data_IF_533225748427
#
_entry.id   IF_533225748427
#
_cell.length_a   1.000
_cell.length_b   1.000
_cell.length_c   1.000
_cell.angle_alpha   90.00
_cell.angle_beta   90.00
_cell.angle_gamma   90.00
#
_symmetry.space_group_name_H-M   'P 1'
#
loop_
_entity.id
_entity.type
_entity.pdbx_description
1 polymer ?
#
# COMPACT_ATOMS: atom_id res chain seq x y z
N UNK A 1 -14.72 8.69 -17.46
CA UNK A 1 -14.43 7.19 -16.88
C UNK A 1 -13.88 6.89 -15.62
N UNK A 2 -12.58 7.48 -15.07
CA UNK A 2 -12.36 7.16 -13.72
C UNK A 2 -13.60 7.76 -12.75
N UNK A 3 -13.89 8.71 -13.19
CA UNK A 3 -15.21 9.12 -11.65
C UNK A 3 -16.21 8.15 -11.81
N UNK A 4 -16.46 7.48 -12.90
CA UNK A 4 -17.83 6.44 -12.27
C UNK A 4 -17.17 5.16 -12.10
N UNK A 5 -15.88 4.99 -12.11
CA UNK A 5 -15.55 4.01 -11.32
C UNK A 5 -15.22 4.40 -9.82
N UNK A 6 -14.78 5.46 -9.16
CA UNK A 6 -15.17 6.02 -8.35
C UNK A 6 -15.78 5.59 -7.38
N UNK A 7 -16.79 6.51 -8.13
CA UNK A 7 -18.55 6.75 -7.89
C UNK A 7 -18.94 4.95 -7.52
N UNK A 8 -18.75 4.08 -8.07
CA UNK A 8 -19.20 2.81 -8.18
C UNK A 8 -18.51 1.84 -7.21
N UNK A 9 -17.40 2.35 -7.11
CA UNK A 9 -16.57 1.52 -5.64
C UNK A 9 -17.29 2.40 -4.32
N UNK A 10 -17.65 3.62 -4.56
CA UNK A 10 -18.16 4.10 -2.92
C UNK A 10 -19.30 3.86 -2.82
N UNK A 11 -20.29 2.96 -3.30
CA UNK A 11 -21.77 3.17 -3.43
C UNK A 11 -21.71 1.51 -2.88
N UNK A 12 -20.25 0.85 -3.14
CA UNK A 12 -20.21 -0.84 -3.24
C UNK A 12 -19.59 -0.71 -1.33
N UNK A 13 -19.22 0.78 -0.51
CA UNK A 13 -18.10 0.45 0.33
C UNK A 13 -16.71 -0.17 0.16
N UNK A 14 -16.43 0.10 -1.09
CA UNK A 14 -14.90 -0.64 -1.51
C UNK A 14 -13.81 0.56 -0.98
N UNK A 15 -12.72 -0.15 -1.02
CA UNK A 15 -11.66 0.61 -0.60
C UNK A 15 -10.91 1.07 -2.34
N UNK A 16 -9.88 1.99 -2.55
CA UNK A 16 -9.12 2.39 -3.76
C UNK A 16 -7.63 2.21 -3.24
N UNK A 17 -7.13 1.21 -3.67
CA UNK A 17 -5.52 0.90 -3.91
C UNK A 17 -5.15 1.61 -4.88
N UNK A 18 -4.07 2.95 -5.09
CA UNK A 18 -3.69 3.15 -6.42
C UNK A 18 -1.60 2.77 -6.06
N UNK A 19 -2.07 1.94 -7.71
CA UNK A 19 -0.52 1.53 -7.62
C UNK A 19 0.35 2.02 -8.47
N UNK A 20 0.13 3.37 -8.88
CA UNK A 20 0.93 4.60 -9.35
C UNK A 20 1.61 3.86 -10.30
N UNK A 21 1.12 3.45 -11.74
CA UNK A 21 1.55 2.95 -12.66
C UNK A 21 2.08 4.54 -13.62
N UNK A 22 1.36 5.75 -13.60
CA UNK A 22 2.00 7.19 -13.80
C UNK A 22 1.83 8.11 -12.49
N UNK A 23 2.92 8.88 -12.61
CA UNK A 23 2.69 10.14 -11.06
C UNK A 23 2.11 11.24 -11.42
N UNK A 24 0.84 11.04 -12.65
CA UNK A 24 -0.13 11.92 -12.36
C UNK A 24 -1.70 11.27 -12.13
N UNK A 25 -1.42 10.30 -11.34
CA UNK A 25 -2.66 9.47 -11.01
C UNK A 25 -3.67 10.35 -10.56
N UNK A 26 -4.88 10.40 -11.28
CA UNK A 26 -6.19 11.60 -10.76
C UNK A 26 -6.96 10.53 -10.09
N UNK A 27 -6.82 9.42 -10.19
CA UNK A 27 -7.75 8.56 -9.30
C UNK A 27 -7.25 8.78 -7.67
N UNK A 28 -5.97 8.82 -6.68
CA UNK A 28 -6.40 9.36 -5.61
C UNK A 28 -6.58 10.97 -5.77
N UNK A 29 -6.68 11.91 -6.06
CA UNK A 29 -7.26 12.91 -5.75
C UNK A 29 -8.92 13.01 -5.66
N UNK A 30 -9.51 12.03 -6.91
CA UNK A 30 -10.78 11.76 -6.90
C UNK A 30 -11.38 11.27 -5.95
N UNK A 31 -10.49 10.10 -5.26
CA UNK A 31 -11.00 9.49 -4.20
C UNK A 31 -11.37 9.93 -3.09
N UNK A 32 -10.15 10.95 -2.64
CA UNK A 32 -10.12 11.86 -1.64
C UNK A 32 -11.60 12.97 -1.94
N UNK A 33 -11.51 13.72 -2.49
CA UNK A 33 -12.70 14.47 -3.61
C UNK A 33 -13.88 13.66 -2.93
N UNK A 34 -13.73 12.32 -2.97
CA UNK A 34 -15.33 11.45 -2.99
C UNK A 34 -15.44 10.86 -1.75
N UNK A 35 -14.77 11.29 -0.85
CA UNK A 35 -14.57 10.82 0.88
C UNK A 35 -14.37 9.02 0.25
N UNK A 36 -14.04 8.83 -0.65
CA UNK A 36 -13.57 7.17 -0.31
C UNK A 36 -12.16 6.87 -0.30
N UNK A 37 -12.19 5.81 0.76
CA UNK A 37 -11.12 5.12 1.71
C UNK A 37 -9.92 5.06 0.43
N UNK A 38 -8.77 5.33 0.63
CA UNK A 38 -7.91 5.10 -0.43
C UNK A 38 -6.58 5.34 0.16
N UNK A 39 -5.89 4.25 -0.36
CA UNK A 39 -4.25 4.51 0.04
C UNK A 39 -3.39 4.29 -1.35
N UNK A 40 -2.40 4.38 -1.49
CA UNK A 40 -1.20 4.08 -2.21
C UNK A 40 0.04 3.21 -2.13
N UNK A 41 0.43 2.96 -3.07
CA UNK A 41 1.54 2.05 -3.06
C UNK A 41 2.89 2.83 -2.79
N UNK A 42 3.58 2.52 -1.70
CA UNK A 42 4.94 3.12 -1.34
C UNK A 42 6.27 2.15 -2.46
N UNK A 43 6.17 1.01 -2.56
CA UNK A 43 6.80 0.36 -3.43
C UNK A 43 6.52 -0.50 -4.07
N UNK A 44 7.27 -1.29 -5.13
CA UNK A 44 6.88 -1.96 -6.25
C UNK A 44 7.80 -2.98 -6.00
N UNK A 45 7.77 -4.32 -5.72
CA UNK A 45 8.79 -5.53 -5.09
C UNK A 45 9.33 -6.06 -6.67
N UNK A 46 8.95 -5.94 -7.87
CA UNK A 46 9.13 -7.38 -8.72
C UNK A 46 9.43 -6.39 -10.35
N UNK A 47 9.39 -5.21 -10.36
CA UNK A 47 9.60 -4.63 -11.36
C UNK A 47 10.69 -5.03 -12.27
N UNK A 48 11.64 -5.63 -11.00
CA UNK A 48 12.97 -6.73 -11.96
C UNK A 48 12.64 -7.44 -10.97
N UNK A 49 12.79 -8.67 -11.90
CA UNK A 49 12.10 -9.53 -10.90
C UNK A 49 13.51 -10.89 -10.24
N UNK A 50 14.66 -10.36 -10.22
CA UNK A 50 15.77 -11.37 -10.11
C UNK A 50 16.01 -10.97 -8.12
N UNK A 51 16.23 -12.21 -8.21
CA UNK A 51 16.23 -12.19 -6.56
C UNK A 51 16.79 -10.86 -5.36
N UNK A 52 18.03 -9.96 -5.99
CA UNK A 52 19.02 -9.14 -5.55
C UNK A 52 17.94 -7.83 -5.55
N UNK A 53 17.26 -7.72 -6.58
CA UNK A 53 15.92 -6.64 -6.63
C UNK A 53 15.22 -6.29 -6.02
N UNK A 54 14.22 -7.93 -5.70
CA UNK A 54 13.25 -8.06 -4.68
C UNK A 54 13.30 -7.77 -3.54
N UNK A 55 14.63 -8.45 -3.01
CA UNK A 55 15.35 -8.20 -1.67
C UNK A 55 15.52 -6.99 -1.45
N UNK A 56 16.26 -5.92 -2.16
CA UNK A 56 16.38 -4.86 -2.34
C UNK A 56 15.07 -3.82 -1.64
N UNK A 57 14.22 -4.18 -3.12
CA UNK A 57 12.69 -3.53 -2.44
C UNK A 57 12.22 -3.63 -1.11
N UNK A 58 12.21 -5.25 -0.52
CA UNK A 58 12.06 -5.48 0.77
C UNK A 58 12.82 -4.72 1.95
N UNK A 59 13.35 -4.48 1.59
CA UNK A 59 14.69 -3.55 2.78
C UNK A 59 13.97 -2.15 3.03
N UNK A 60 13.83 -2.10 1.60
CA UNK A 60 13.15 -0.33 1.34
C UNK A 60 11.77 0.03 1.78
N UNK A 61 10.67 -1.06 1.61
CA UNK A 61 9.68 -0.74 2.63
C UNK A 61 9.77 -1.02 4.24
N UNK A 62 11.03 -1.97 4.32
CA UNK A 62 11.30 -1.77 6.27
C UNK A 62 11.53 -0.10 6.35
N UNK A 63 12.26 0.01 5.77
CA UNK A 63 12.76 1.43 6.01
C UNK A 63 11.57 2.43 5.89
N UNK A 64 10.70 2.62 5.03
CA UNK A 64 9.86 3.52 4.83
C UNK A 64 8.70 3.38 5.91
N UNK A 65 8.35 1.75 6.77
CA UNK A 65 7.50 0.99 7.65
C UNK A 65 8.25 1.78 8.98
N UNK A 66 9.71 2.06 9.45
CA UNK A 66 10.17 2.49 10.11
C UNK A 66 9.76 4.03 10.31
N UNK A 67 10.40 4.76 9.60
CA UNK A 67 10.00 6.09 9.21
C UNK A 67 9.12 6.81 9.47
N UNK A 68 7.62 5.99 9.15
CA UNK A 68 6.69 6.54 8.53
C UNK A 68 5.64 5.75 9.78
N UNK A 69 6.02 4.64 10.61
CA UNK A 69 5.43 4.04 10.99
C UNK A 69 4.51 2.69 10.14
N UNK A 70 4.32 2.95 9.09
CA UNK A 70 3.34 2.06 8.09
C UNK A 70 3.79 1.68 6.26
N UNK A 71 3.41 1.02 5.77
CA UNK A 71 3.54 1.21 4.66
C UNK A 71 3.18 0.38 3.25
N UNK A 72 2.72 0.20 2.20
CA UNK A 72 2.40 -0.84 1.45
C UNK A 72 3.54 -1.23 0.07
N UNK A 73 3.68 -2.12 0.29
CA UNK A 73 4.49 -2.65 -1.16
C UNK A 73 3.30 -3.40 -1.88
N UNK A 74 3.11 -3.73 -3.26
CA UNK A 74 3.03 -4.39 -4.15
C UNK A 74 3.86 -5.43 -5.21
N UNK A 75 3.58 -6.82 -5.52
CA UNK A 75 4.10 -7.30 -6.61
C UNK A 75 3.32 -8.00 -6.86
N UNK A 76 3.98 -9.07 -8.05
CA UNK A 76 3.26 -9.99 -8.95
C UNK A 76 3.47 -11.57 -8.42
N UNK A 77 2.02 -12.25 -8.51
CA UNK A 77 2.38 -13.45 -8.14
C UNK A 77 3.05 -14.57 -8.88
N UNK A 78 4.84 -13.84 -9.06
CA UNK A 78 5.61 -14.41 -9.52
C UNK A 78 6.27 -15.67 -8.52
N UNK A 79 7.30 -16.98 -9.10
CA UNK A 79 7.55 -17.60 -8.30
C UNK A 79 9.01 -16.79 -7.06
N UNK A 80 9.80 -16.26 -7.84
CA UNK A 80 10.76 -15.07 -7.64
C UNK A 80 10.16 -14.17 -6.31
N UNK A 81 9.08 -13.64 -6.74
CA UNK A 81 8.45 -12.61 -5.57
C UNK A 81 7.78 -13.63 -4.48
N UNK A 82 7.05 -14.70 -4.27
CA UNK A 82 6.44 -15.45 -3.32
C UNK A 82 7.54 -15.56 -2.96
N UNK A 83 9.50 -16.82 -3.48
CA UNK A 83 10.20 -17.00 -2.31
C UNK A 83 10.78 -15.81 -1.45
N UNK A 84 10.88 -15.25 -1.90
CA UNK A 84 11.48 -13.32 -1.67
C UNK A 84 10.51 -13.13 -0.62
N UNK A 85 9.10 -13.28 -0.62
CA UNK A 85 8.33 -12.77 0.74
C UNK A 85 8.53 -13.93 1.71
N UNK A 86 8.28 -15.27 1.56
CA UNK A 86 8.41 -16.20 2.26
C UNK A 86 9.67 -16.39 3.35
N UNK A 87 10.55 -15.98 3.27
CA UNK A 87 11.97 -15.62 3.87
C UNK A 87 11.61 -14.68 4.10
N UNK A 88 11.11 -13.28 4.05
CA UNK A 88 11.32 -12.17 4.46
C UNK A 88 10.13 -11.79 5.53
N UNK A 89 9.50 -12.78 5.46
CA UNK A 89 8.30 -12.94 6.39
C UNK A 89 8.32 -13.87 7.38
N UNK A 90 8.89 -14.95 7.43
CA UNK A 90 9.80 -15.27 8.29
C UNK A 90 10.19 -14.49 9.69
N UNK A 91 10.95 -13.87 9.05
CA UNK A 91 12.09 -12.45 9.54
C UNK A 91 11.06 -11.68 10.50
N UNK A 92 10.52 -10.71 9.60
CA UNK A 92 10.03 -9.89 9.55
C UNK A 92 9.46 -9.25 11.12
N UNK A 93 8.43 -10.27 11.67
CA UNK A 93 8.03 -10.47 13.24
C UNK A 93 9.13 -9.93 14.29
N UNK A 94 10.24 -10.82 13.94
CA UNK A 94 11.18 -10.71 15.05
C UNK A 94 11.95 -8.96 14.62
N UNK A 95 11.72 -8.54 13.38
CA UNK A 95 12.38 -7.05 13.00
C UNK A 95 10.97 -5.93 13.67
N UNK A 96 9.54 -6.70 14.19
CA UNK A 96 9.02 -5.46 14.92
C UNK A 96 7.83 -5.50 13.99
N UNK A 97 7.92 -5.83 12.64
CA UNK A 97 6.81 -5.56 11.48
C UNK A 97 5.75 -6.70 11.53
N UNK A 98 4.46 -6.41 11.74
CA UNK A 98 2.96 -6.96 11.57
C UNK A 98 2.81 -6.45 10.03
N UNK A 99 2.41 -7.93 9.97
CA UNK A 99 1.46 -7.90 8.21
C UNK A 99 0.13 -7.91 8.84
N UNK A 100 -0.56 -7.03 7.28
CA UNK A 100 -2.36 -6.94 7.65
C UNK A 100 -2.77 -6.94 6.28
N UNK A 101 -3.89 -7.53 6.19
CA UNK A 101 -4.69 -6.92 5.11
C UNK A 101 -4.73 -5.25 4.44
N UNK A 102 -4.83 -5.39 3.51
CA UNK A 102 -5.02 -3.65 2.81
C UNK A 102 -6.57 -3.06 3.21
N UNK A 103 -7.72 -3.69 3.94
CA UNK A 103 -8.49 -2.98 3.95
C UNK A 103 -8.71 -2.60 5.61
N UNK A 104 -8.30 -3.52 6.38
CA UNK A 104 -7.38 -3.22 7.95
C UNK A 104 -6.36 -1.92 7.33
N UNK A 105 -5.40 -1.72 7.02
CA UNK A 105 -4.19 -1.18 6.41
C UNK A 105 -4.67 0.44 6.00
N UNK A 106 -5.96 0.54 5.82
CA UNK A 106 -6.97 1.48 4.87
C UNK A 106 -7.25 2.22 6.36
N UNK A 107 -8.18 1.54 6.81
CA UNK A 107 -9.03 1.44 7.75
C UNK A 107 -7.89 2.62 9.31
N UNK A 108 -7.24 2.07 9.21
CA UNK A 108 -6.01 2.65 10.53
C UNK A 108 -5.66 3.54 10.13
N UNK A 109 -5.01 4.06 8.85
CA UNK A 109 -4.43 4.88 8.57
C UNK A 109 -5.69 6.60 8.41
N UNK A 110 -6.71 6.13 7.79
CA UNK A 110 -7.62 7.38 7.70
C UNK A 110 -8.39 7.63 8.48
N UNK A 111 -8.53 6.54 10.07
CA UNK A 111 -8.34 7.23 11.38
C UNK A 111 -7.48 7.65 11.72
N UNK A 112 -6.50 7.19 11.68
CA UNK A 112 -5.01 8.35 12.24
C UNK A 112 -4.95 9.70 11.77
N UNK A 113 -5.61 9.69 9.80
CA UNK A 113 -5.45 11.05 9.31
C UNK A 113 -6.46 11.88 9.92
N UNK A 114 -8.21 11.33 10.76
CA UNK A 114 -9.15 12.22 10.93
C UNK A 114 -8.77 12.61 12.41
N UNK A 115 -8.01 11.78 13.25
CA UNK A 115 -7.57 12.24 14.54
C UNK A 115 -6.48 13.47 14.58
N UNK A 116 -5.82 13.42 13.55
CA UNK A 116 -4.65 14.68 13.37
C UNK A 116 -5.58 15.98 12.63
N UNK A 117 -6.39 15.85 12.31
CA UNK A 117 -7.66 17.02 12.05
C UNK A 117 -8.40 17.63 12.90
N UNK A 118 -8.46 16.92 14.07
CA UNK A 118 -9.39 17.61 15.00
C UNK A 118 -8.32 18.42 16.01
N UNK A 119 -7.43 18.31 15.81
CA UNK A 119 -6.64 19.43 16.77
C UNK A 119 -5.64 20.50 16.62
N UNK A 120 -6.21 20.94 15.34
CA UNK A 120 -5.59 22.65 14.59
C UNK A 120 -6.55 23.35 14.35
#
# INVERSE_FOLDING_TARGET
AMATVIGEMKSRDLIFLDSRTTPESIATDLAHRRNLLNVRRDVFLDNDRSNGAIRSQLKLIERIAVERGSGIAIGHPYPETFNALEKWVEGARFRGFSLTTISEFTQLINERNNFVQIGD
#
